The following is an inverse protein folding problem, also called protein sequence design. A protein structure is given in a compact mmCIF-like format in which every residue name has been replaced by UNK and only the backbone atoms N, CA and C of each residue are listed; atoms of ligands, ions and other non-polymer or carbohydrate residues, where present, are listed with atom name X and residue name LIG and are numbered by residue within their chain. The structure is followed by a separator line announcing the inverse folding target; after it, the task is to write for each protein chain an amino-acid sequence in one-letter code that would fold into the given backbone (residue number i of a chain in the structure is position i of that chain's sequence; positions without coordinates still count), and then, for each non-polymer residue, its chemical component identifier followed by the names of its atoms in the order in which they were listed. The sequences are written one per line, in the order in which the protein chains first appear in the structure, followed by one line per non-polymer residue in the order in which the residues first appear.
data_IF_933971961320
#
_entry.id   IF_933971961320
#
_cell.length_a   1.000
_cell.length_b   1.000
_cell.length_c   1.000
_cell.angle_alpha   90.00
_cell.angle_beta   90.00
_cell.angle_gamma   90.00
#
_symmetry.space_group_name_H-M   'P 1'
#
loop_
_entity.id
_entity.type
_entity.pdbx_description
1 polymer ?
#
# COMPACT_ATOMS: atom_id res chain seq x y z
N UNK A 1 -12.73 -9.84 5.07
CA UNK A 1 -11.65 -9.80 6.07
C UNK A 1 -10.26 -10.27 5.68
N UNK A 2 -9.34 -9.28 5.56
CA UNK A 2 -7.91 -9.67 5.07
C UNK A 2 -7.16 -9.72 6.71
N UNK A 3 -6.26 -10.48 6.73
CA UNK A 3 -4.99 -10.84 7.83
C UNK A 3 -3.96 -10.56 7.15
N UNK A 4 -3.28 -9.59 7.85
CA UNK A 4 -2.05 -9.19 8.02
C UNK A 4 -1.00 -10.24 7.33
N UNK A 5 0.03 -10.65 5.96
CA UNK A 5 0.44 -11.88 5.59
C UNK A 5 2.14 -11.67 5.96
N UNK A 6 2.42 -10.60 6.06
CA UNK A 6 3.76 -10.51 6.35
C UNK A 6 3.88 -9.51 7.61
N UNK A 7 4.28 -10.09 8.68
CA UNK A 7 4.42 -9.35 10.25
C UNK A 7 5.87 -8.84 10.22
N UNK A 8 5.59 -7.93 10.29
CA UNK A 8 6.98 -6.62 10.95
C UNK A 8 7.88 -6.86 12.33
N UNK A 9 8.98 -7.43 11.96
CA UNK A 9 9.91 -7.59 12.81
C UNK A 9 11.02 -6.70 12.79
N UNK A 10 11.66 -6.22 14.08
CA UNK A 10 12.83 -5.11 13.89
C UNK A 10 13.98 -5.50 15.21
N UNK A 11 14.78 -5.88 14.82
CA UNK A 11 15.94 -5.87 15.45
C UNK A 11 17.25 -4.75 15.48
N UNK A 12 17.38 -4.17 16.52
CA UNK A 12 18.80 -3.01 16.30
C UNK A 12 19.38 -3.16 17.75
N UNK A 13 20.67 -2.68 17.24
CA UNK A 13 21.52 -2.93 18.59
C UNK A 13 22.32 -0.93 18.16
N UNK A 14 22.00 -0.30 19.10
CA UNK A 14 23.15 0.92 18.42
C UNK A 14 23.56 1.81 20.59
N UNK A 15 24.81 1.87 20.37
CA UNK A 15 25.50 2.45 21.24
C UNK A 15 24.95 1.18 22.54
N UNK A 16 24.87 -0.28 22.47
CA UNK A 16 24.34 -1.15 23.69
C UNK A 16 23.23 -0.78 24.14
N UNK A 17 22.11 -0.30 23.50
CA UNK A 17 20.96 -0.13 23.56
C UNK A 17 20.10 -0.87 22.54
N UNK A 18 19.78 -2.28 22.91
CA UNK A 18 18.99 -3.29 22.24
C UNK A 18 17.52 -2.75 22.03
N UNK A 19 17.05 -2.58 20.95
CA UNK A 19 15.79 -2.42 20.43
C UNK A 19 14.89 -3.26 19.60
N UNK A 20 14.01 -3.71 20.00
CA UNK A 20 13.30 -5.01 19.21
C UNK A 20 11.76 -4.77 19.31
N UNK A 21 11.20 -5.19 18.09
CA UNK A 21 9.72 -5.11 18.09
C UNK A 21 9.14 -6.23 17.19
N UNK A 22 8.49 -7.13 17.10
CA UNK A 22 8.36 -8.61 16.95
C UNK A 22 6.66 -8.05 16.82
N UNK A 23 6.02 -7.94 15.91
CA UNK A 23 4.85 -8.59 15.86
C UNK A 23 4.00 -9.57 15.94
N UNK A 24 5.00 -10.90 15.61
CA UNK A 24 4.11 -12.22 15.93
C UNK A 24 4.07 -12.76 17.32
N UNK A 25 4.78 -11.70 18.57
CA UNK A 25 3.96 -11.66 19.39
C UNK A 25 2.47 -11.65 19.66
N UNK A 26 1.70 -11.20 19.16
CA UNK A 26 0.51 -10.48 19.37
C UNK A 26 -0.56 -10.86 18.12
N UNK A 27 0.17 -11.02 17.31
CA UNK A 27 -0.67 -11.03 15.58
C UNK A 27 -0.13 -12.76 15.14
N UNK A 28 -1.49 -13.20 14.56
CA UNK A 28 -1.16 -14.23 14.04
C UNK A 28 -1.00 -13.99 12.24
N UNK A 29 -0.23 -14.61 11.28
CA UNK A 29 -0.22 -14.18 9.88
C UNK A 29 -1.03 -14.81 9.17
N UNK A 30 -1.87 -14.16 8.03
CA UNK A 30 -2.48 -14.80 7.39
C UNK A 30 -1.79 -15.09 6.29
N UNK A 31 -2.58 -15.80 5.62
CA UNK A 31 -1.39 -16.40 4.22
C UNK A 31 -2.62 -16.36 2.66
N UNK A 32 -3.72 -15.56 2.87
CA UNK A 32 -4.20 -15.97 1.40
C UNK A 32 -4.07 -14.30 1.18
N UNK A 33 -3.52 -13.88 -0.07
CA UNK A 33 -3.93 -12.63 -1.11
C UNK A 33 -5.24 -12.64 -1.21
N UNK A 34 -5.82 -11.44 -0.63
CA UNK A 34 -7.46 -10.84 -0.32
C UNK A 34 -8.12 -9.68 -1.52
N UNK A 35 -8.48 -9.69 -2.27
CA UNK A 35 -9.50 -8.92 -2.82
C UNK A 35 -11.03 -9.01 -2.50
N UNK A 36 -11.98 -7.93 -2.77
CA UNK A 36 -12.97 -7.69 -2.85
C UNK A 36 -13.18 -6.32 -4.07
N UNK A 37 -14.80 -6.75 -4.26
CA UNK A 37 -15.15 -5.65 -4.74
C UNK A 37 -16.18 -4.52 -4.65
N UNK A 38 -15.94 -3.39 -4.71
CA UNK A 38 -16.58 -2.49 -4.22
C UNK A 38 -17.34 -1.59 -5.06
N UNK A 39 -19.14 -1.00 -4.80
CA UNK A 39 -19.53 -0.14 -5.76
C UNK A 39 -18.73 1.23 -5.83
N UNK A 40 -18.32 1.51 -6.80
CA UNK A 40 -18.11 2.88 -7.12
C UNK A 40 -19.31 3.16 -7.91
N UNK A 41 -19.65 5.18 -7.59
CA UNK A 41 -20.19 5.82 -7.78
C UNK A 41 -20.09 6.77 -8.71
N UNK A 42 -20.60 7.34 -9.83
CA UNK A 42 -21.42 6.88 -10.53
C UNK A 42 -21.79 5.93 -11.47
N UNK A 43 -22.90 5.00 -11.70
CA UNK A 43 -23.49 3.89 -12.49
C UNK A 43 -22.66 2.53 -12.35
N UNK A 44 -23.10 1.95 -10.92
CA UNK A 44 -22.53 1.05 -10.56
C UNK A 44 -21.65 -0.32 -11.16
N UNK A 45 -20.55 0.41 -11.39
CA UNK A 45 -19.37 -0.01 -11.84
C UNK A 45 -18.64 -0.44 -10.34
N UNK A 46 -18.48 -1.56 -10.43
CA UNK A 46 -17.71 -2.34 -9.43
C UNK A 46 -15.83 -2.13 -9.69
N UNK A 47 -15.32 -2.14 -8.39
CA UNK A 47 -13.79 -1.55 -8.26
C UNK A 47 -13.48 -2.74 -7.88
N UNK A 48 -12.27 -3.48 -8.57
CA UNK A 48 -12.03 -4.41 -7.50
C UNK A 48 -10.55 -4.18 -6.89
N UNK A 49 -10.78 -4.16 -5.51
CA UNK A 49 -9.66 -3.68 -4.46
C UNK A 49 -9.19 -5.07 -4.00
N UNK A 50 -7.61 -4.68 -4.31
CA UNK A 50 -6.83 -5.68 -3.57
C UNK A 50 -5.90 -4.93 -2.00
N UNK A 51 -6.29 -5.75 -0.87
CA UNK A 51 -6.07 -5.72 0.33
C UNK A 51 -4.75 -5.96 1.27
N UNK A 52 -3.87 -4.86 1.59
CA UNK A 52 -2.41 -5.13 2.28
C UNK A 52 -2.42 -4.69 3.35
N UNK A 53 -1.52 -4.41 4.60
CA UNK A 53 -1.47 -3.77 5.53
C UNK A 53 -0.08 -3.40 5.74
N UNK A 54 0.74 -2.03 5.84
CA UNK A 54 2.04 -1.91 6.62
C UNK A 54 3.08 -2.44 5.45
N UNK A 55 3.66 -3.01 6.36
CA UNK A 55 4.65 -4.41 6.22
C UNK A 55 4.37 -4.65 5.09
N UNK A 56 3.16 -5.44 4.88
CA UNK A 56 3.13 -6.31 2.97
C UNK A 56 3.77 -5.15 2.19
N UNK A 57 3.72 -3.68 2.23
CA UNK A 57 4.31 -3.06 0.81
C UNK A 57 5.78 -3.39 0.18
N UNK A 58 6.40 -4.30 1.50
CA UNK A 58 7.67 -4.30 0.90
C UNK A 58 7.65 -5.69 0.19
N UNK A 59 6.62 -6.46 0.03
CA UNK A 59 6.62 -7.79 -0.61
C UNK A 59 5.78 -7.64 -2.19
N UNK A 60 6.60 -7.35 -3.23
CA UNK A 60 5.64 -7.61 -4.31
C UNK A 60 4.81 -8.85 -4.80
N UNK A 61 5.56 -9.77 -4.00
CA UNK A 61 4.62 -11.09 -4.48
C UNK A 61 3.14 -11.27 -4.33
N UNK A 62 3.02 -10.35 -3.33
CA UNK A 62 1.80 -9.93 -3.07
C UNK A 62 0.94 -9.62 -3.97
N UNK A 63 1.55 -8.12 -4.16
CA UNK A 63 0.68 -7.56 -5.07
C UNK A 63 0.50 -7.85 -6.45
N UNK A 64 1.76 -8.67 -6.73
CA UNK A 64 1.57 -9.63 -8.22
C UNK A 64 0.71 -10.64 -8.13
N UNK A 65 0.21 -11.60 -6.84
CA UNK A 65 -1.12 -12.19 -6.67
C UNK A 65 -2.28 -11.89 -7.08
N UNK A 66 -2.42 -10.96 -6.24
CA UNK A 66 -3.35 -9.78 -6.34
C UNK A 66 -4.21 -9.46 -8.10
N UNK A 67 -3.20 -9.20 -8.81
CA UNK A 67 -3.54 -9.35 -10.34
C UNK A 67 -3.84 -10.43 -11.02
N UNK A 68 -4.56 -11.49 -10.45
CA UNK A 68 -5.05 -12.66 -10.96
C UNK A 68 -6.49 -13.06 -10.26
N UNK A 69 -7.28 -12.35 -10.65
CA UNK A 69 -7.77 -11.33 -12.10
C UNK A 69 -7.15 -10.31 -11.30
N UNK A 70 -6.95 -9.24 -12.10
CA UNK A 70 -6.49 -7.65 -11.90
C UNK A 70 -7.48 -6.98 -11.17
N UNK A 71 -6.31 -6.24 -9.99
CA UNK A 71 -7.05 -5.33 -8.94
C UNK A 71 -6.97 -3.94 -9.67
N UNK A 72 -7.87 -3.16 -9.64
CA UNK A 72 -8.11 -1.27 -9.93
C UNK A 72 -7.56 -0.67 -9.26
N UNK A 73 -7.43 -0.83 -7.57
CA UNK A 73 -7.59 -0.06 -6.51
C UNK A 73 -6.56 -1.38 -6.02
N UNK A 74 -5.34 -0.87 -4.74
CA UNK A 74 -4.76 -1.27 -4.00
C UNK A 74 -4.69 -0.20 -3.17
N UNK A 75 -5.11 -1.23 -1.53
CA UNK A 75 -5.06 -0.55 -0.18
C UNK A 75 -4.44 -1.00 0.66
N UNK A 76 -3.39 0.18 1.21
CA UNK A 76 -1.99 -0.18 2.14
C UNK A 76 -2.30 1.42 2.95
N UNK A 77 -2.90 0.59 4.19
CA UNK A 77 -3.34 1.72 5.37
C UNK A 77 -1.97 1.22 6.29
N UNK A 78 -1.70 1.92 6.71
CA UNK A 78 0.25 1.70 7.30
C UNK A 78 0.01 3.21 8.98
N UNK A 79 1.27 2.33 9.84
CA UNK A 79 1.96 3.06 10.59
C UNK A 79 3.39 3.06 10.39
N UNK A 80 3.95 3.63 9.06
CA UNK A 80 5.15 3.29 9.19
C UNK A 80 6.51 4.14 9.50
N UNK A 81 7.39 3.26 10.38
CA UNK A 81 8.34 3.62 11.04
C UNK A 81 9.00 4.63 9.95
N UNK A 82 9.92 6.11 11.10
CA UNK A 82 9.54 7.08 10.66
C UNK A 82 10.92 7.13 9.50
N UNK A 83 11.82 6.89 9.84
CA UNK A 83 13.37 6.70 9.51
C UNK A 83 13.11 6.07 8.16
N UNK A 84 12.77 4.54 7.78
CA UNK A 84 12.51 3.67 6.76
C UNK A 84 10.94 4.21 5.56
N UNK A 85 9.95 5.31 6.39
CA UNK A 85 9.24 5.69 5.66
C UNK A 85 9.81 6.95 4.68
N UNK A 86 10.65 7.88 4.95
CA UNK A 86 11.55 8.82 4.77
C UNK A 86 11.96 8.31 3.51
N UNK A 87 12.25 7.43 3.73
CA UNK A 87 13.72 6.71 2.66
C UNK A 87 12.59 5.80 1.57
N UNK A 88 11.74 5.14 2.13
CA UNK A 88 11.06 4.04 1.21
C UNK A 88 10.05 4.02 0.51
N UNK A 89 8.66 5.19 1.31
CA UNK A 89 7.18 5.10 1.26
C UNK A 89 7.18 5.33 0.26
N UNK A 90 7.26 6.46 -0.28
CA UNK A 90 6.33 7.03 -1.68
C UNK A 90 7.03 6.31 -3.10
N UNK A 91 7.88 5.90 -2.89
CA UNK A 91 9.03 5.31 -3.62
C UNK A 91 8.43 3.82 -3.75
N UNK A 92 8.20 3.03 -2.64
CA UNK A 92 7.30 1.75 -2.62
C UNK A 92 5.85 1.71 -3.50
N UNK A 93 4.97 2.69 -2.88
CA UNK A 93 3.76 3.40 -3.45
C UNK A 93 3.56 3.63 -4.86
N UNK A 94 4.68 4.12 -5.18
CA UNK A 94 4.51 4.62 -6.68
C UNK A 94 5.25 3.21 -7.26
N UNK A 95 6.00 2.16 -7.09
CA UNK A 95 6.59 0.98 -7.38
C UNK A 95 5.36 0.28 -7.75
N UNK A 96 4.47 -0.13 -6.78
CA UNK A 96 3.32 -0.85 -6.61
C UNK A 96 2.17 -0.12 -7.43
N UNK A 97 2.19 0.72 -7.67
CA UNK A 97 1.11 1.35 -8.83
C UNK A 97 1.58 1.44 -9.86
N UNK A 98 2.82 1.09 -10.66
CA UNK A 98 3.01 1.22 -11.81
C UNK A 98 3.32 -0.50 -12.14
N UNK A 99 4.23 -1.25 -11.70
CA UNK A 99 3.95 -2.56 -12.05
C UNK A 99 2.72 -3.35 -12.12
N UNK A 100 1.81 -2.77 -11.18
CA UNK A 100 0.69 -3.37 -10.93
C UNK A 100 -0.57 -2.77 -12.02
N UNK A 101 -0.68 -1.36 -12.52
CA UNK A 101 -1.23 -0.65 -13.47
C UNK A 101 -2.65 -0.64 -12.95
N UNK A 102 -2.66 -0.07 -11.72
CA UNK A 102 -3.65 0.22 -10.60
C UNK A 102 -3.08 1.24 -9.88
N UNK A 103 -4.36 1.85 -9.03
CA UNK A 103 -4.24 3.33 -8.37
C UNK A 103 -4.09 2.56 -7.01
N UNK A 104 -3.41 3.33 -6.30
CA UNK A 104 -2.67 2.80 -4.81
C UNK A 104 -3.27 4.62 -3.96
N UNK A 105 -4.32 3.73 -2.71
CA UNK A 105 -4.30 4.53 -1.58
C UNK A 105 -3.53 3.86 -0.50
N UNK A 106 -2.90 5.16 0.16
CA UNK A 106 -2.32 4.83 1.40
C UNK A 106 -2.65 5.69 2.47
N UNK A 107 -3.38 5.43 3.08
CA UNK A 107 -3.47 5.95 4.65
C UNK A 107 -2.39 5.69 5.30
N UNK A 108 -2.31 6.84 6.20
CA UNK A 108 -0.68 6.72 6.97
C UNK A 108 -0.84 7.39 8.22
N UNK A 109 -0.87 6.68 9.49
CA UNK A 109 -0.46 7.76 10.45
C UNK A 109 1.08 8.22 10.97
N UNK A 110 0.89 9.39 11.24
CA UNK A 110 2.08 10.01 11.15
C UNK A 110 2.29 10.76 12.93
N UNK A 111 3.45 10.96 13.00
CA UNK A 111 3.64 11.99 13.99
C UNK A 111 4.54 10.86 15.30
N UNK A 112 4.32 11.68 16.55
CA UNK A 112 5.06 11.14 17.57
C UNK A 112 3.68 10.63 18.26
N UNK A 113 3.90 9.33 19.08
CA UNK A 113 2.73 8.67 19.67
C UNK A 113 3.32 8.05 20.69
N UNK A 114 1.82 8.12 21.77
CA UNK A 114 2.39 8.05 22.98
C UNK A 114 3.05 6.84 23.80
N UNK A 115 3.58 5.92 23.25
CA UNK A 115 4.32 5.14 23.50
C UNK A 115 6.02 5.13 23.08
N UNK A 116 6.20 6.29 22.59
CA UNK A 116 7.37 6.88 22.00
C UNK A 116 7.70 7.05 20.77
N UNK A 117 7.05 5.90 19.86
CA UNK A 117 7.15 5.69 18.31
C UNK A 117 7.49 6.79 17.61
N UNK A 118 7.56 6.90 16.53
CA UNK A 118 7.54 8.18 15.86
C UNK A 118 7.29 7.64 14.18
N UNK A 119 6.12 7.73 13.49
CA UNK A 119 5.60 7.18 12.43
C UNK A 119 5.71 8.33 11.47
N UNK A 120 5.68 7.85 9.86
CA UNK A 120 6.24 8.53 8.53
C UNK A 120 4.65 9.93 8.34
N UNK A 121 3.88 8.88 8.41
CA UNK A 121 2.80 10.08 7.94
C UNK A 121 2.97 9.90 6.03
N UNK A 122 2.35 11.10 5.85
CA UNK A 122 2.63 11.11 4.64
C UNK A 122 1.73 9.97 3.42
N UNK A 123 0.07 10.31 3.60
CA UNK A 123 -1.59 9.30 3.32
C UNK A 123 -0.75 9.90 1.91
N UNK A 124 -1.63 8.61 1.02
CA UNK A 124 -1.06 9.15 -0.26
C UNK A 124 -1.66 8.88 -1.42
N UNK A 125 -2.48 8.67 -2.17
CA UNK A 125 -3.06 8.58 -3.62
C UNK A 125 -2.19 8.40 -4.69
N UNK A 126 -1.58 7.17 -5.60
CA UNK A 126 -0.77 7.32 -6.19
C UNK A 126 -1.84 6.65 -7.89
N UNK A 127 -1.84 7.30 -9.07
CA UNK A 127 -2.22 7.02 -9.96
C UNK A 127 -1.79 5.56 -10.87
N UNK A 128 -2.14 4.85 -11.59
CA UNK A 128 -1.80 3.37 -12.64
C UNK A 128 0.09 4.31 -13.31
N UNK A 129 -0.10 5.28 -13.73
CA UNK A 129 0.99 5.45 -13.83
C UNK A 129 2.45 5.85 -13.47
N UNK A 130 2.02 6.12 -11.73
CA UNK A 130 3.24 6.30 -10.87
C UNK A 130 3.07 7.72 -10.48
N UNK A 131 1.87 8.54 -11.06
CA UNK A 131 1.45 10.03 -10.28
C UNK A 131 1.05 9.91 -8.88
N UNK A 132 1.83 10.77 -8.52
CA UNK A 132 1.13 11.09 -6.64
C UNK A 132 0.08 12.27 -7.07
N UNK A 133 -1.33 12.19 -7.06
CA UNK A 133 -2.57 12.40 -7.15
C UNK A 133 -2.66 13.78 -6.06
N UNK A 134 -2.46 13.02 -5.01
CA UNK A 134 -2.50 13.96 -3.20
C UNK A 134 -1.80 12.86 -2.60
N UNK A 135 -1.11 14.06 -1.85
CA UNK A 135 -0.41 14.08 -0.35
C UNK A 135 -0.59 14.62 0.76
N UNK A 136 -0.79 13.99 1.93
CA UNK A 136 -0.90 14.66 3.08
C UNK A 136 0.26 14.21 4.34
N UNK A 137 1.69 14.83 4.60
CA UNK A 137 2.85 14.70 4.95
C UNK A 137 2.34 14.25 6.34
N UNK A 138 1.70 14.98 6.99
CA UNK A 138 1.43 15.17 8.62
C UNK A 138 -0.31 15.39 9.33
N UNK A 139 -0.67 15.41 10.49
CA UNK A 139 -1.72 16.09 10.99
C UNK A 139 -2.71 14.72 10.64
N UNK A 140 -3.85 15.36 10.96
CA UNK A 140 -5.43 14.52 11.04
C UNK A 140 -5.77 15.72 10.11
N UNK A 141 -6.42 14.61 8.81
CA UNK A 141 -7.49 14.91 7.63
C UNK A 141 -7.34 14.20 6.93
N UNK A 142 -8.04 14.43 5.52
CA UNK A 142 -8.47 13.55 4.51
C UNK A 142 -7.84 13.78 3.48
N UNK A 143 -7.32 12.48 2.97
CA UNK A 143 -7.09 12.70 1.19
C UNK A 143 -7.82 12.09 -0.13
N UNK A 144 -8.19 13.26 -0.55
CA UNK A 144 -9.14 13.16 -2.02
C UNK A 144 -8.57 13.02 -3.27
N UNK A 145 -8.98 11.89 -3.63
CA UNK A 145 -8.44 11.68 -5.70
C UNK A 145 -10.39 11.02 -6.25
N UNK A 146 -10.20 11.25 -7.46
CA UNK A 146 -11.31 10.78 -7.83
C UNK A 146 -10.56 9.24 -9.04
N UNK A 147 -10.57 7.97 -8.58
CA UNK A 147 -10.31 7.17 -9.66
C UNK A 147 -10.77 7.08 -10.59
N UNK A 148 -10.03 7.23 -12.04
CA UNK A 148 -10.97 7.08 -12.93
C UNK A 148 -10.56 5.81 -13.73
N UNK A 149 -11.64 4.83 -14.19
CA UNK A 149 -11.47 3.31 -15.03
C UNK A 149 -10.86 3.47 -16.43
N UNK A 150 -11.31 5.07 -17.05
CA UNK A 150 -10.64 5.11 -18.72
C UNK A 150 -8.89 5.36 -17.97
N UNK A 151 -8.30 5.70 -17.21
CA UNK A 151 -7.18 6.64 -17.02
C UNK A 151 -6.40 4.71 -17.15
N UNK A 152 -7.11 3.58 -15.95
CA UNK A 152 -6.41 1.89 -15.66
C UNK A 152 -6.55 1.91 -17.36
N UNK A 153 -7.71 1.41 -18.17
CA UNK A 153 -7.52 1.39 -19.58
C UNK A 153 -6.57 1.71 -20.19
N UNK A 154 -6.59 2.88 -20.09
CA UNK A 154 -5.35 3.73 -21.45
C UNK A 154 -4.22 3.34 -20.80
N UNK A 155 -3.27 3.42 -19.28
CA UNK A 155 -2.11 2.76 -18.95
C UNK A 155 -1.56 1.41 -19.55
N UNK A 156 -3.04 0.47 -19.76
CA UNK A 156 -2.81 -0.81 -19.72
C UNK A 156 -2.93 -1.55 -21.10
N UNK A 157 -3.30 -0.20 -21.63
CA UNK A 157 -3.50 -0.06 -23.65
C UNK A 157 -2.30 0.36 -23.93
N UNK A 158 -1.83 1.10 -24.05
CA UNK A 158 -0.34 1.87 -24.16
C UNK A 158 0.81 0.90 -23.82
N UNK A 159 1.14 -0.24 -22.47
CA UNK A 159 1.59 -0.52 -21.95
C UNK A 159 1.49 -1.27 -21.38
N UNK A 160 0.77 -3.10 -21.88
CA UNK A 160 0.46 -4.04 -21.58
C UNK A 160 1.48 -4.67 -20.76
N UNK A 161 2.00 -4.32 -19.98
CA UNK A 161 3.39 -5.22 -18.67
C UNK A 161 2.13 -6.63 -18.33
N UNK A 162 1.19 -6.15 -17.63
CA UNK A 162 0.67 -7.38 -16.71
C UNK A 162 0.14 -9.12 -18.13
N UNK A 163 0.34 -8.00 -19.14
CA UNK A 163 0.01 -9.43 -19.96
C UNK A 163 1.22 -10.11 -20.44
N UNK A 164 2.77 -9.41 -20.83
CA UNK A 164 3.85 -9.72 -20.92
C UNK A 164 4.27 -10.64 -20.12
N UNK A 165 3.84 -11.13 -18.65
CA UNK A 165 4.34 -11.67 -17.68
C UNK A 165 4.35 -12.87 -17.80
N UNK A 166 5.68 -13.54 -17.61
CA UNK A 166 6.01 -14.80 -18.05
C UNK A 166 5.89 -15.96 -17.01
N UNK A 167 6.11 -15.21 -15.78
CA UNK A 167 5.82 -16.58 -14.68
C UNK A 167 5.09 -15.89 -13.34
#
# INVERSE_FOLDING_TARGET
RYDKIHLFRFERDSGGVRESYDEGRAILAGSEPTACEVAALPGNKLLRVGLSVCYDLRFPELYRALMAPPCDLLSVPSAFAYTTGQAHWELLLRARAIENQCYVIAPAQGGRHENGRRTWGHSMIVDPWGEVLAVRPEGEGVVLAEPDAARIAEVRGQLPALTHRRH
#
